data_IF_879085749606
#
_entry.id   IF_879085749606
#
_cell.length_a   1.000
_cell.length_b   1.000
_cell.length_c   1.000
_cell.angle_alpha   90.00
_cell.angle_beta   90.00
_cell.angle_gamma   90.00
#
_symmetry.space_group_name_H-M   'P 1'
#
loop_
_entity.id
_entity.type
_entity.pdbx_description
1 polymer ?
#
# COMPACT_ATOMS: atom_id res chain seq x y z
N UNK A 1 -20.22 -13.36 9.11
CA UNK A 1 -20.08 -13.91 8.25
C UNK A 1 -18.33 -14.19 8.28
N UNK A 2 -17.85 -14.87 9.21
CA UNK A 2 -16.32 -15.02 9.31
C UNK A 2 -15.72 -16.31 9.36
N UNK A 3 -16.53 -17.25 9.40
CA UNK A 3 -15.69 -18.38 9.76
C UNK A 3 -14.78 -19.30 8.68
N UNK A 4 -14.76 -18.46 7.70
CA UNK A 4 -13.17 -18.64 6.96
C UNK A 4 -12.25 -18.15 6.65
N UNK A 5 -12.40 -17.34 7.67
CA UNK A 5 -10.95 -16.44 8.14
C UNK A 5 -10.20 -17.37 9.45
N UNK A 6 -10.91 -17.76 9.85
CA UNK A 6 -10.55 -18.26 11.30
C UNK A 6 -9.59 -20.26 11.13
N UNK A 7 -10.41 -20.49 9.78
CA UNK A 7 -10.27 -21.70 9.06
C UNK A 7 -8.62 -21.61 8.31
N UNK A 8 -8.47 -20.43 7.70
CA UNK A 8 -7.45 -20.15 6.97
C UNK A 8 -6.04 -19.79 7.46
N UNK A 9 -6.38 -19.28 8.61
CA UNK A 9 -5.22 -18.80 10.07
C UNK A 9 -4.78 -20.05 10.46
N UNK A 10 -6.16 -21.34 11.26
CA UNK A 10 -5.83 -22.90 11.24
C UNK A 10 -4.95 -23.46 10.34
N UNK A 11 -5.10 -22.94 9.18
CA UNK A 11 -4.50 -24.05 8.26
C UNK A 11 -3.30 -23.85 7.85
N UNK A 12 -2.76 -21.92 8.19
CA UNK A 12 -1.23 -21.78 8.04
C UNK A 12 -0.63 -22.34 9.19
N UNK A 13 -1.23 -22.39 10.65
CA UNK A 13 -0.28 -23.04 11.76
C UNK A 13 -0.17 -24.45 11.56
N UNK A 14 -1.11 -25.48 11.13
CA UNK A 14 -1.23 -26.68 10.77
C UNK A 14 0.43 -27.52 9.77
N UNK A 15 1.20 -26.46 8.98
CA UNK A 15 2.29 -26.82 7.82
C UNK A 15 3.36 -26.69 8.30
N UNK A 16 3.81 -27.59 9.58
CA UNK A 16 4.63 -28.33 9.99
C UNK A 16 4.45 -29.85 9.88
N UNK A 17 3.16 -30.10 9.89
CA UNK A 17 2.80 -31.49 9.67
C UNK A 17 2.77 -31.87 8.33
N UNK A 18 3.39 -32.68 7.63
CA UNK A 18 3.01 -32.72 5.91
C UNK A 18 1.75 -33.31 6.07
N UNK A 19 0.86 -32.33 5.34
CA UNK A 19 -0.74 -32.76 5.03
C UNK A 19 -0.91 -34.28 4.16
N UNK A 20 0.20 -34.82 3.97
CA UNK A 20 0.47 -35.91 3.10
C UNK A 20 -0.49 -37.40 4.26
N UNK A 21 -0.22 -37.01 5.41
CA UNK A 21 -0.73 -38.23 6.26
C UNK A 21 -1.80 -37.96 6.82
N UNK A 22 -2.61 -36.86 7.10
CA UNK A 22 -4.20 -36.32 7.15
C UNK A 22 -5.49 -36.03 6.17
N UNK A 23 -4.90 -36.03 5.50
CA UNK A 23 -5.13 -35.86 3.97
C UNK A 23 -6.58 -36.96 3.84
N UNK A 24 -8.12 -36.67 4.05
CA UNK A 24 -8.88 -38.29 3.60
C UNK A 24 -9.01 -38.29 2.01
N UNK A 25 -8.58 -37.33 1.34
CA UNK A 25 -8.07 -37.94 0.07
C UNK A 25 -6.86 -37.60 -0.53
N UNK A 26 -6.26 -39.21 -0.49
CA UNK A 26 -5.19 -39.45 -0.72
C UNK A 26 -4.64 -39.34 -2.16
N UNK A 27 -4.21 -37.82 -2.87
CA UNK A 27 -3.41 -38.33 -3.96
C UNK A 27 -2.78 -38.98 -4.56
N UNK A 28 -3.13 -39.64 -5.21
CA UNK A 28 -2.99 -41.17 -6.19
C UNK A 28 -1.59 -41.28 -6.67
N UNK A 29 -0.73 -40.10 -6.38
CA UNK A 29 0.56 -40.10 -7.07
C UNK A 29 1.12 -38.78 -6.11
N UNK A 30 1.87 -39.12 -5.76
CA UNK A 30 2.98 -38.18 -5.11
C UNK A 30 3.66 -36.93 -5.66
N UNK A 31 3.34 -35.76 -5.28
CA UNK A 31 3.72 -34.64 -5.86
C UNK A 31 4.81 -34.00 -4.32
N UNK A 32 5.95 -33.25 -5.39
CA UNK A 32 6.21 -33.12 -6.40
C UNK A 32 6.97 -34.07 -7.62
N UNK A 33 6.59 -34.16 -8.49
CA UNK A 33 7.39 -35.35 -9.60
C UNK A 33 8.83 -35.30 -9.23
N UNK A 34 9.81 -35.98 -9.12
CA UNK A 34 10.76 -36.27 -9.47
C UNK A 34 11.19 -35.65 -10.80
N UNK A 35 11.68 -34.89 -10.89
CA UNK A 35 12.28 -33.94 -12.11
C UNK A 35 13.14 -34.79 -13.14
N UNK A 36 14.43 -35.13 -12.04
CA UNK A 36 15.37 -35.70 -12.65
C UNK A 36 15.16 -37.00 -13.05
N UNK A 37 14.39 -37.97 -13.17
CA UNK A 37 13.81 -39.22 -13.77
C UNK A 37 13.05 -38.79 -14.65
N UNK A 38 12.82 -37.96 -15.27
CA UNK A 38 11.91 -37.26 -16.40
C UNK A 38 12.27 -37.16 -17.46
N UNK A 39 12.04 -37.78 -18.46
CA UNK A 39 12.46 -36.97 -20.30
C UNK A 39 12.33 -35.56 -20.18
N UNK A 40 13.13 -34.66 -20.72
CA UNK A 40 13.28 -33.48 -20.67
C UNK A 40 12.27 -32.92 -21.42
N UNK A 41 11.37 -33.24 -22.46
CA UNK A 41 10.15 -33.13 -23.15
C UNK A 41 9.12 -33.10 -22.36
N UNK A 42 8.98 -33.81 -21.14
CA UNK A 42 8.21 -34.00 -20.28
C UNK A 42 7.94 -32.83 -19.27
N UNK A 43 8.99 -32.63 -18.63
CA UNK A 43 9.85 -31.02 -17.49
C UNK A 43 9.18 -29.67 -18.66
N UNK A 44 9.60 -29.65 -19.70
CA UNK A 44 8.92 -28.36 -20.72
C UNK A 44 7.60 -28.39 -20.78
N UNK A 45 6.86 -29.58 -20.66
CA UNK A 45 5.35 -29.31 -21.18
C UNK A 45 4.40 -29.02 -19.34
N UNK A 46 5.38 -29.51 -18.16
CA UNK A 46 4.70 -29.57 -16.87
C UNK A 46 5.41 -27.49 -16.36
N UNK A 47 6.32 -27.47 -17.13
CA UNK A 47 7.01 -26.02 -16.77
C UNK A 47 6.57 -24.62 -17.20
N UNK A 48 5.38 -24.97 -18.78
CA UNK A 48 5.07 -24.31 -19.81
C UNK A 48 3.61 -24.67 -19.16
N UNK A 49 3.33 -25.20 -18.13
CA UNK A 49 1.71 -25.57 -17.95
C UNK A 49 1.99 -24.53 -16.32
N UNK A 50 2.69 -24.78 -15.45
CA UNK A 50 3.18 -23.75 -14.17
C UNK A 50 3.35 -22.43 -14.78
N UNK A 51 4.21 -22.11 -15.39
CA UNK A 51 4.36 -20.85 -16.15
C UNK A 51 2.67 -19.92 -16.48
N UNK A 52 1.82 -20.69 -16.91
CA UNK A 52 0.80 -20.22 -17.63
C UNK A 52 -0.05 -20.31 -16.45
N UNK A 53 -0.56 -20.80 -15.59
CA UNK A 53 -1.31 -21.32 -14.34
C UNK A 53 -0.82 -19.92 -13.44
N UNK A 54 0.28 -20.08 -13.34
CA UNK A 54 1.05 -18.55 -12.45
C UNK A 54 0.86 -17.48 -13.08
N UNK A 55 0.80 -17.20 -14.44
CA UNK A 55 0.00 -15.49 -15.10
C UNK A 55 -1.11 -15.60 -15.27
N UNK A 56 -1.92 -16.84 -14.77
CA UNK A 56 -3.76 -16.67 -14.38
C UNK A 56 -3.55 -16.21 -13.00
N UNK A 57 -3.26 -16.48 -12.19
CA UNK A 57 -3.26 -16.26 -10.63
C UNK A 57 -1.97 -15.44 -10.53
N UNK A 58 -1.63 -14.53 -10.94
CA UNK A 58 -1.01 -13.06 -11.08
C UNK A 58 -1.91 -12.00 -12.24
N UNK A 59 -2.72 -12.63 -12.80
CA UNK A 59 -3.68 -11.86 -13.43
C UNK A 59 -5.09 -11.70 -12.61
N UNK A 60 -4.82 -10.66 -11.74
CA UNK A 60 -5.33 -10.33 -10.61
C UNK A 60 -6.70 -9.37 -11.39
N UNK A 61 -7.79 -9.10 -10.75
CA UNK A 61 -8.58 -8.09 -11.23
C UNK A 61 -8.09 -6.63 -11.32
N UNK A 62 -7.74 -5.87 -11.98
CA UNK A 62 -7.08 -4.63 -11.69
C UNK A 62 -7.84 -3.54 -11.71
N UNK A 63 -9.39 -3.71 -12.10
CA UNK A 63 -10.26 -2.96 -11.13
C UNK A 63 -10.67 -2.84 -10.33
N UNK A 64 -11.13 -3.96 -9.26
CA UNK A 64 -11.56 -4.15 -8.23
C UNK A 64 -10.22 -3.45 -7.18
N UNK A 65 -9.29 -3.99 -7.87
CA UNK A 65 -7.95 -3.09 -6.73
C UNK A 65 -8.34 -1.34 -7.09
N UNK A 66 -8.29 -1.02 -7.87
CA UNK A 66 -8.71 0.41 -8.63
C UNK A 66 -9.67 1.22 -7.30
N UNK A 67 -10.71 0.34 -7.55
CA UNK A 67 -12.07 1.06 -6.85
C UNK A 67 -12.22 0.75 -5.38
N UNK A 68 -11.42 -0.52 -5.07
CA UNK A 68 -10.95 -0.55 -3.60
C UNK A 68 -10.05 0.74 -3.03
N UNK A 69 -8.79 1.08 -3.72
CA UNK A 69 -8.10 2.02 -3.69
C UNK A 69 -8.59 3.79 -3.56
N UNK A 70 -9.74 3.82 -4.60
CA UNK A 70 -10.72 4.72 -4.81
C UNK A 70 -11.60 4.84 -3.15
N UNK A 71 -11.98 3.85 -2.97
CA UNK A 71 -13.01 3.99 -1.66
C UNK A 71 -11.95 4.10 -0.25
N UNK A 72 -10.63 3.16 -0.16
CA UNK A 72 -10.24 3.98 1.20
C UNK A 72 -9.65 5.32 0.57
N UNK A 73 -9.31 5.86 -0.29
CA UNK A 73 -8.92 6.78 -0.84
C UNK A 73 -10.21 8.00 -0.30
N UNK A 74 -11.27 7.95 -0.65
CA UNK A 74 -12.20 8.67 -0.25
C UNK A 74 -12.83 8.85 1.08
N UNK A 75 -12.52 7.31 2.01
CA UNK A 75 -12.56 7.08 3.53
C UNK A 75 -12.03 8.30 4.19
N UNK A 76 -10.59 7.83 3.23
CA UNK A 76 -9.76 8.77 4.26
C UNK A 76 -9.53 10.42 4.09
N UNK A 77 -10.23 10.40 2.59
CA UNK A 77 -10.43 11.82 2.29
C UNK A 77 -11.41 12.83 2.79
N UNK A 78 -12.67 12.14 3.20
CA UNK A 78 -13.52 12.78 4.34
C UNK A 78 -13.19 12.68 5.56
N UNK A 79 -12.29 11.90 5.99
CA UNK A 79 -12.12 11.69 7.05
C UNK A 79 -10.81 12.78 7.73
N UNK A 80 -9.96 13.10 6.66
CA UNK A 80 -8.76 13.94 6.80
C UNK A 80 -10.05 15.41 6.76
N UNK A 81 -10.68 15.59 6.08
CA UNK A 81 -11.94 16.87 5.64
C UNK A 81 -12.22 17.12 7.13
N UNK A 82 -12.51 16.30 7.61
CA UNK A 82 -13.51 16.49 8.92
C UNK A 82 -12.51 16.74 10.15
N UNK A 83 -11.74 16.32 10.14
CA UNK A 83 -10.86 16.50 11.47
C UNK A 83 -10.27 18.09 10.97
N UNK A 84 -9.60 18.44 9.79
CA UNK A 84 -8.99 19.08 9.76
C UNK A 84 -9.50 20.65 9.54
N UNK A 85 -10.54 20.86 8.58
CA UNK A 85 -11.27 21.55 7.84
C UNK A 85 -12.83 21.82 8.38
N UNK A 86 -13.44 20.89 9.27
CA UNK A 86 -15.01 20.93 9.33
C UNK A 86 -14.72 21.56 10.94
N UNK A 87 -15.28 22.64 11.06
CA UNK A 87 -15.18 23.47 12.53
C UNK A 87 -16.30 23.15 12.94
N UNK A 88 -16.19 22.32 13.70
CA UNK A 88 -17.57 22.00 14.48
C UNK A 88 -18.00 22.80 16.18
N UNK A 89 -18.29 24.11 15.72
CA UNK A 89 -18.13 25.78 16.24
C UNK A 89 -19.86 25.52 16.62
N UNK A 90 -20.50 24.62 15.85
CA UNK A 90 -22.14 24.65 16.57
C UNK A 90 -22.52 23.20 17.70
N UNK A 91 -21.46 22.68 17.81
CA UNK A 91 -21.70 21.41 18.66
C UNK A 91 -20.94 21.19 19.91
N UNK A 92 -19.47 21.93 19.38
CA UNK A 92 -18.64 22.21 20.52
C UNK A 92 -18.25 23.56 21.76
N UNK A 93 -17.68 23.55 22.94
CA UNK A 93 -16.92 24.34 23.69
C UNK A 93 -15.81 25.21 22.68
N UNK A 94 -16.80 26.85 22.44
CA UNK A 94 -16.20 27.96 21.74
C UNK A 94 -14.24 27.91 21.82
N UNK A 95 -14.03 27.61 23.10
CA UNK A 95 -12.65 28.12 23.75
C UNK A 95 -11.70 26.51 23.83
N UNK A 96 -12.21 25.88 22.79
CA UNK A 96 -11.23 24.57 22.86
C UNK A 96 -11.60 23.12 21.75
N UNK A 97 -11.78 23.91 19.92
CA UNK A 97 -12.60 23.17 19.39
C UNK A 97 -11.85 21.40 18.96
N UNK A 98 -12.88 20.45 18.93
CA UNK A 98 -11.92 19.58 19.05
C UNK A 98 -10.52 19.69 17.98
N UNK A 99 -10.22 18.72 18.22
CA UNK A 99 -8.62 18.17 17.58
C UNK A 99 -7.95 18.97 17.12
N UNK A 100 -7.51 20.18 17.95
CA UNK A 100 -6.34 21.39 17.66
C UNK A 100 -5.10 20.65 17.74
N UNK A 101 -4.97 20.06 18.62
CA UNK A 101 -4.05 19.30 18.31
C UNK A 101 -3.01 18.36 17.39
N UNK A 102 -4.42 17.68 16.99
CA UNK A 102 -4.09 16.93 15.46
C UNK A 102 -4.15 17.84 14.22
N UNK A 103 -4.49 18.98 14.43
CA UNK A 103 -4.44 20.27 12.65
C UNK A 103 -2.96 20.94 13.25
N UNK A 104 -3.08 21.22 14.47
CA UNK A 104 -1.39 21.94 14.57
C UNK A 104 -0.38 21.22 14.34
N UNK A 105 0.10 20.17 14.34
CA UNK A 105 0.87 18.76 14.32
C UNK A 105 0.97 18.53 13.10
N UNK A 106 -0.47 18.81 12.16
CA UNK A 106 -0.35 18.17 10.98
C UNK A 106 -0.08 19.19 10.22
N UNK A 107 -0.19 20.43 10.48
CA UNK A 107 0.18 21.93 9.62
C UNK A 107 1.91 21.64 9.94
N UNK A 108 2.10 21.80 11.56
CA UNK A 108 3.62 21.82 11.56
C UNK A 108 4.33 20.77 10.87
N UNK A 109 4.09 19.83 10.38
CA UNK A 109 4.53 18.24 9.71
C UNK A 109 4.73 19.16 7.94
N UNK A 110 3.55 19.57 7.81
CA UNK A 110 3.85 19.89 6.10
C UNK A 110 4.28 21.09 6.27
N UNK A 111 4.14 22.06 6.80
CA UNK A 111 5.28 23.24 6.89
C UNK A 111 6.63 22.72 6.64
N UNK A 112 7.46 21.98 7.37
CA UNK A 112 8.16 21.52 8.02
C UNK A 112 8.99 21.10 6.33
N UNK A 113 7.88 20.25 5.97
CA UNK A 113 8.00 19.23 4.25
C UNK A 113 8.40 20.14 2.95
N UNK A 114 7.29 21.30 3.13
CA UNK A 114 7.09 21.92 1.83
C UNK A 114 7.99 23.14 1.95
N UNK A 115 8.31 23.62 3.21
CA UNK A 115 9.68 24.73 3.94
C UNK A 115 10.64 24.72 3.30
N UNK A 116 11.37 23.42 3.35
CA UNK A 116 12.74 22.74 3.11
C UNK A 116 13.82 23.77 1.64
N UNK A 117 12.30 23.86 0.51
CA UNK A 117 12.97 24.76 -0.01
C UNK A 117 12.92 26.15 -0.24
N UNK A 118 12.14 26.80 0.24
CA UNK A 118 12.44 28.23 0.65
C UNK A 118 13.81 28.83 1.56
N UNK A 119 14.35 27.65 2.26
CA UNK A 119 15.45 28.08 3.04
C UNK A 119 16.97 28.79 2.14
N UNK A 120 16.65 27.59 1.04
CA UNK A 120 17.87 27.27 0.15
C UNK A 120 17.60 28.66 -0.82
N UNK A 121 16.50 29.24 -0.97
CA UNK A 121 16.09 30.46 -1.68
C UNK A 121 16.53 31.39 -1.12
N UNK A 122 16.84 31.91 0.18
CA UNK A 122 17.05 32.62 0.79
C UNK A 122 18.83 33.52 0.86
N UNK A 123 19.21 32.16 0.87
CA UNK A 123 21.13 32.37 1.12
C UNK A 123 21.59 32.45 -0.51
N UNK A 124 20.33 32.48 -1.70
CA UNK A 124 21.36 32.93 -3.20
C UNK A 124 21.63 35.02 -2.64
N UNK A 125 23.01 35.14 -2.74
CA UNK A 125 23.19 36.44 -2.36
C UNK A 125 22.51 37.51 -3.43
N UNK A 126 22.04 38.89 -3.18
CA UNK A 126 21.94 39.35 -4.37
C UNK A 126 22.67 40.03 -4.56
N UNK A 127 23.54 39.42 -5.75
CA UNK A 127 24.86 39.68 -6.52
C UNK A 127 24.33 39.42 -8.25
N UNK A 128 23.05 39.99 -8.26
CA UNK A 128 22.79 40.03 -10.15
C UNK A 128 22.05 41.24 -10.03
N UNK A 129 22.14 42.81 -9.29
CA UNK A 129 21.95 44.08 -9.86
C UNK A 129 22.75 44.47 -10.90
N UNK A 130 22.43 44.70 -12.21
CA UNK A 130 23.31 45.51 -12.90
C UNK A 130 23.29 47.11 -12.52
N UNK A 131 23.98 47.50 -11.36
CA UNK A 131 24.10 49.23 -11.92
C UNK A 131 24.13 49.65 -12.81
N UNK A 132 23.56 50.50 -13.16
CA UNK A 132 23.39 51.30 -14.53
C UNK A 132 24.18 52.36 -13.58
N UNK A 133 25.43 52.53 -14.22
CA UNK A 133 26.39 53.91 -14.14
C UNK A 133 25.89 54.67 -15.65
N UNK A 134 24.81 55.74 -15.02
CA UNK A 134 24.72 57.10 -16.07
C UNK A 134 25.57 57.86 -15.78
N UNK A 135 26.58 57.56 -17.09
CA UNK A 135 27.60 58.75 -16.95
C UNK A 135 27.75 59.20 -18.37
N UNK A 136 27.69 60.55 -19.13
CA UNK A 136 27.57 61.16 -20.29
C UNK A 136 26.44 61.87 -20.18
#
# INVERSE_FOLDING_TARGET
MFPTIIRRAAQKGAEEIPLIYTNPYKAKRLWPPDFEKMSPKHQFRLERRFRRRSKLQWARPRWTKAVKMVQFGSIVFVAVYGVLFLDWDGMGNPEHPPFQTIRTWFFGLTGNIWGRDQVRRRDAPDEASPVSSSDS
#
